data_IF_270262028592
#
_entry.id   IF_270262028592
#
_cell.length_a   1.000
_cell.length_b   1.000
_cell.length_c   1.000
_cell.angle_alpha   90.00
_cell.angle_beta   90.00
_cell.angle_gamma   90.00
#
_symmetry.space_group_name_H-M   'P 1'
#
loop_
_entity.id
_entity.type
_entity.pdbx_description
1 polymer ?
#
# COMPACT_ATOMS: atom_id res chain seq x y z
N UNK A 1 5.74 3.37 -13.07
CA UNK A 1 4.99 3.24 -12.33
C UNK A 1 6.71 2.41 -10.94
N UNK A 2 6.52 2.95 -9.44
CA UNK A 2 7.53 3.15 -8.77
C UNK A 2 6.90 1.95 -7.84
N UNK A 3 7.80 1.45 -7.12
CA UNK A 3 7.36 0.13 -5.76
C UNK A 3 8.50 0.99 -5.17
N UNK A 4 6.89 0.79 -4.12
CA UNK A 4 6.69 1.28 -2.48
C UNK A 4 7.64 0.72 -1.87
N UNK A 5 8.63 1.21 -1.35
CA UNK A 5 9.89 0.06 -0.27
C UNK A 5 9.44 0.93 1.01
N UNK A 6 9.83 -0.50 1.73
CA UNK A 6 9.42 0.59 3.64
C UNK A 6 8.28 -0.56 4.37
N UNK A 7 9.14 -0.77 5.40
CA UNK A 7 8.54 -1.35 6.26
C UNK A 7 7.07 -0.67 7.50
N UNK A 8 5.99 -1.01 7.20
CA UNK A 8 4.78 0.03 8.09
C UNK A 8 4.26 1.12 7.08
N UNK A 9 3.45 1.72 7.54
CA UNK A 9 2.42 3.03 7.15
C UNK A 9 3.47 4.50 6.56
N UNK A 10 3.96 4.52 7.52
CA UNK A 10 4.41 6.01 7.55
C UNK A 10 5.58 5.47 6.51
N UNK A 11 6.39 4.79 6.53
CA UNK A 11 6.99 4.15 5.89
C UNK A 11 6.99 4.15 4.17
N UNK A 12 5.71 3.78 4.11
CA UNK A 12 5.14 3.90 2.75
C UNK A 12 4.81 4.94 2.34
N UNK A 13 4.05 5.47 2.70
CA UNK A 13 3.53 6.98 2.71
C UNK A 13 4.95 7.59 2.12
N UNK A 14 6.00 8.11 2.78
CA UNK A 14 7.27 9.02 2.08
C UNK A 14 7.44 8.27 1.28
N UNK A 15 7.80 7.01 0.77
CA UNK A 15 7.77 6.33 -0.44
C UNK A 15 6.84 6.90 -1.61
N UNK A 16 6.11 7.10 -1.25
CA UNK A 16 4.49 7.28 -2.02
C UNK A 16 5.02 9.01 -2.49
N UNK A 17 5.37 9.66 -1.47
CA UNK A 17 5.51 10.94 -1.52
C UNK A 17 6.81 11.40 -2.48
N UNK A 18 7.78 10.60 -2.33
CA UNK A 18 9.27 10.53 -2.86
C UNK A 18 9.00 10.30 -4.06
N UNK A 19 8.42 9.02 -4.53
CA UNK A 19 7.76 8.59 -6.21
C UNK A 19 7.39 9.49 -6.72
N UNK A 20 6.70 10.29 -6.13
CA UNK A 20 5.44 11.67 -6.86
C UNK A 20 7.10 12.26 -7.30
N UNK A 21 7.54 13.02 -6.08
CA UNK A 21 8.40 14.17 -6.29
C UNK A 21 9.49 13.53 -7.32
N UNK A 22 9.74 12.64 -7.66
CA UNK A 22 10.93 11.65 -8.60
C UNK A 22 10.36 11.66 -10.40
N UNK A 23 8.55 12.47 -10.01
CA UNK A 23 8.21 12.20 -11.47
C UNK A 23 7.12 10.94 -11.46
N UNK A 24 7.14 10.17 -11.07
CA UNK A 24 6.19 8.81 -11.57
C UNK A 24 4.47 9.30 -10.92
N UNK A 25 3.86 8.65 -12.03
CA UNK A 25 2.69 8.68 -12.27
C UNK A 25 1.63 7.34 -11.92
N UNK A 26 2.64 6.73 -11.56
CA UNK A 26 2.08 5.37 -11.09
C UNK A 26 2.63 4.81 -9.49
N UNK A 27 2.09 4.36 -8.59
CA UNK A 27 3.07 3.26 -7.66
C UNK A 27 2.75 2.25 -7.06
N UNK A 28 3.26 1.09 -6.98
CA UNK A 28 2.34 -0.50 -6.65
C UNK A 28 3.21 -0.25 -4.97
N UNK A 29 2.32 -1.29 -4.36
CA UNK A 29 2.74 -1.47 -2.93
C UNK A 29 2.32 -2.94 -2.60
N UNK A 30 2.50 -3.71 -1.64
CA UNK A 30 2.16 -4.27 -0.65
C UNK A 30 1.54 -4.04 0.51
N UNK A 31 0.17 -4.34 0.94
CA UNK A 31 0.33 -3.49 1.82
C UNK A 31 0.09 -4.38 3.80
N UNK A 32 0.41 -5.69 3.26
CA UNK A 32 1.01 -6.44 4.28
C UNK A 32 1.81 -6.29 5.70
N UNK A 33 1.10 -6.05 6.72
CA UNK A 33 2.71 -6.02 7.61
C UNK A 33 3.08 -7.03 8.09
N UNK A 34 4.46 -7.13 8.87
CA UNK A 34 4.86 -7.93 9.55
C UNK A 34 3.61 -8.53 10.52
N UNK A 35 3.68 -9.83 10.52
CA UNK A 35 2.66 -10.92 11.26
C UNK A 35 1.09 -11.05 10.57
N UNK A 36 1.10 -10.65 9.24
CA UNK A 36 0.08 -10.29 8.33
C UNK A 36 -0.76 -11.75 8.31
N UNK A 37 -0.01 -12.73 8.10
CA UNK A 37 -0.67 -14.36 8.09
C UNK A 37 -1.26 -14.91 9.26
N UNK A 38 -1.42 -14.37 11.17
CA UNK A 38 -2.01 -14.43 11.72
C UNK A 38 -3.32 -13.68 12.11
N UNK A 39 -3.58 -12.96 11.27
CA UNK A 39 -4.75 -11.64 11.53
C UNK A 39 -5.65 -12.39 10.43
N UNK A 40 -7.16 -12.50 11.32
CA UNK A 40 -8.09 -12.77 10.48
C UNK A 40 -8.61 -11.72 9.66
N UNK A 41 -9.20 -12.43 8.38
CA UNK A 41 -9.35 -11.43 7.25
C UNK A 41 -10.24 -10.10 7.12
N UNK A 42 -10.95 -9.69 7.88
CA UNK A 42 -11.97 -9.10 8.50
C UNK A 42 -10.61 -7.51 9.06
N UNK A 43 -9.86 -7.89 9.84
CA UNK A 43 -8.87 -7.05 10.63
C UNK A 43 -7.68 -6.88 9.45
N UNK A 44 -6.82 -7.83 9.06
CA UNK A 44 -6.35 -7.62 7.69
C UNK A 44 -6.45 -6.77 6.57
N UNK A 45 -8.17 -7.03 6.19
CA UNK A 45 -8.53 -6.09 4.80
C UNK A 45 -8.56 -4.10 5.30
N UNK A 46 -9.24 -4.50 7.09
CA UNK A 46 -9.03 -2.98 7.43
C UNK A 46 -8.09 -2.25 7.71
N UNK A 47 -6.63 -3.28 8.48
CA UNK A 47 -5.36 -2.34 7.83
C UNK A 47 -4.95 -2.00 6.78
N UNK A 48 -4.93 -3.04 5.80
CA UNK A 48 -4.60 -2.69 4.12
C UNK A 48 -5.64 -1.76 3.55
N UNK A 49 -6.89 -1.62 3.73
CA UNK A 49 -7.27 -0.89 3.32
C UNK A 49 -7.16 0.99 4.29
N UNK A 50 -6.87 0.90 5.10
CA UNK A 50 -6.19 2.38 5.93
C UNK A 50 -4.62 2.77 5.76
N UNK A 51 -4.35 1.64 5.03
CA UNK A 51 -2.60 1.81 3.91
C UNK A 51 -2.79 2.82 3.08
N UNK A 52 -3.67 2.51 1.92
CA UNK A 52 -3.99 2.51 0.91
C UNK A 52 -5.00 4.04 0.83
N UNK A 53 -5.29 3.99 1.92
CA UNK A 53 -6.39 5.49 1.95
C UNK A 53 -5.06 6.35 2.59
N UNK A 54 -4.12 6.40 3.25
CA UNK A 54 -3.00 7.08 3.38
C UNK A 54 -2.48 7.58 2.42
N UNK A 55 -2.32 6.13 1.38
CA UNK A 55 -0.89 7.00 0.33
C UNK A 55 -1.71 7.38 -0.57
N UNK A 56 -3.12 7.29 -0.50
CA UNK A 56 -4.34 8.65 -1.55
C UNK A 56 -4.08 9.57 -1.50
N UNK A 57 -4.31 9.69 0.05
CA UNK A 57 -4.42 11.32 0.16
C UNK A 57 -3.09 11.75 -0.08
N UNK A 58 -1.62 11.17 0.37
CA UNK A 58 -0.79 11.79 -0.75
C UNK A 58 -0.21 11.58 -1.26
N UNK A 59 -0.50 10.66 -2.26
CA UNK A 59 -0.20 11.02 -3.99
C UNK A 59 -1.40 11.98 -4.74
N UNK A 60 -2.96 11.84 -4.09
CA UNK A 60 -3.80 12.60 -5.21
C UNK A 60 -3.77 11.83 -6.26
N UNK A 61 -5.57 12.44 -6.64
CA UNK A 61 -5.98 11.11 -7.46
C UNK A 61 -5.29 11.14 -8.73
N UNK A 62 -4.35 12.14 -9.66
CA UNK A 62 -3.66 11.71 -10.67
C UNK A 62 -2.54 10.67 -10.93
N UNK A 63 -2.40 9.91 -9.90
CA UNK A 63 -1.30 9.03 -9.42
C UNK A 63 -1.92 7.68 -9.65
N UNK A 64 -1.88 6.47 -9.93
CA UNK A 64 -2.36 5.30 -10.02
C UNK A 64 -1.93 4.49 -8.99
N UNK A 65 -2.64 4.03 -8.27
CA UNK A 65 -1.90 2.95 -7.25
C UNK A 65 -2.99 1.81 -7.87
N UNK A 66 -1.34 0.54 -7.75
CA UNK A 66 -1.73 -0.59 -8.09
C UNK A 66 -1.42 -1.22 -6.52
N UNK A 67 -1.95 -2.55 -6.50
CA UNK A 67 -2.35 -3.20 -4.88
C UNK A 67 -2.20 -4.48 -5.21
N UNK A 68 -0.63 -5.12 -4.77
CA UNK A 68 -0.31 -6.30 -4.71
C UNK A 68 -0.18 -6.82 -3.40
N UNK A 69 -1.96 -7.85 -3.80
CA UNK A 69 -1.38 -8.61 -2.73
C UNK A 69 -1.42 -10.35 -2.55
N UNK A 70 0.10 -11.06 -3.57
CA UNK A 70 0.25 -12.05 -4.09
C UNK A 70 -0.33 -13.37 -3.69
N UNK A 71 -1.26 -13.26 -3.79
CA UNK A 71 -2.70 -14.07 -3.95
C UNK A 71 -2.75 -14.45 -2.00
N UNK A 72 -2.36 -13.73 -1.32
CA UNK A 72 -2.41 -14.41 0.11
C UNK A 72 -3.56 -14.50 0.83
N UNK A 73 -4.59 -13.88 -0.21
CA UNK A 73 -5.77 -14.29 0.69
C UNK A 73 -7.05 -14.91 -0.34
N UNK A 74 -7.55 -16.43 -0.19
CA UNK A 74 -8.49 -17.01 -0.79
C UNK A 74 -9.80 -16.86 -0.41
N UNK A 75 -10.81 -16.61 -1.56
CA UNK A 75 -11.91 -16.78 -1.33
C UNK A 75 -12.65 -17.90 -0.40
N UNK A 76 -13.95 -17.18 0.86
CA UNK A 76 -13.99 -18.34 1.54
C UNK A 76 -15.24 -18.68 1.05
#
# INVERSE_FOLDING_TARGET
MCLLNGSGEDALVESAARAVRDGFTAVKMTPFRIGWPKKRYPNLIRECTGIVAAIRETVGWNVDIGVEIHRNMVPS
#
